data_IF_548713505095
#
_entry.id   IF_548713505095
#
_cell.length_a   1.000
_cell.length_b   1.000
_cell.length_c   1.000
_cell.angle_alpha   90.00
_cell.angle_beta   90.00
_cell.angle_gamma   90.00
#
_symmetry.space_group_name_H-M   'P 1'
#
loop_
_entity.id
_entity.type
_entity.pdbx_description
1 polymer ?
#
# COMPACT_ATOMS: atom_id res chain seq x y z
N UNK A 1 8.20 62.53 6.72
CA UNK A 1 8.47 62.74 5.30
C UNK A 1 9.61 62.14 5.29
N UNK A 2 9.85 61.22 4.63
CA UNK A 2 10.71 60.01 4.26
C UNK A 2 10.28 59.74 2.67
N UNK A 3 11.12 60.04 2.10
CA UNK A 3 11.57 59.74 0.33
C UNK A 3 11.56 58.21 0.43
N UNK A 4 10.98 57.58 -0.64
CA UNK A 4 11.29 56.04 -1.29
C UNK A 4 11.63 56.57 -2.67
N UNK A 5 13.26 56.26 -2.79
CA UNK A 5 13.91 56.29 -4.02
C UNK A 5 13.68 55.04 -4.67
N UNK A 6 12.68 54.78 -5.84
CA UNK A 6 12.53 53.47 -6.77
C UNK A 6 13.83 53.43 -7.67
N UNK A 7 14.55 52.26 -7.57
CA UNK A 7 15.73 51.87 -8.50
C UNK A 7 14.69 50.71 -9.61
N UNK A 8 14.98 51.64 -10.59
CA UNK A 8 14.14 51.01 -11.75
C UNK A 8 15.62 50.19 -12.14
N UNK A 9 15.96 48.96 -12.06
CA UNK A 9 17.13 48.07 -12.90
C UNK A 9 16.54 47.27 -14.11
N UNK A 10 16.55 48.19 -15.32
CA UNK A 10 16.31 47.37 -16.61
C UNK A 10 17.47 46.65 -16.70
N UNK A 11 16.81 45.10 -16.11
CA UNK A 11 17.81 43.57 -16.97
C UNK A 11 17.43 43.84 -18.00
N UNK A 12 18.03 44.18 -19.32
CA UNK A 12 17.83 43.37 -21.17
C UNK A 12 18.24 42.51 -20.79
N UNK A 13 17.23 41.27 -20.45
CA UNK A 13 17.65 39.70 -20.71
C UNK A 13 17.31 39.77 -22.37
N UNK A 14 18.63 39.07 -22.84
CA UNK A 14 18.05 38.94 -24.56
C UNK A 14 17.72 37.77 -24.41
N UNK A 15 15.95 37.90 -24.48
CA UNK A 15 15.65 36.11 -24.83
C UNK A 15 15.85 35.13 -25.88
N UNK A 16 16.57 34.33 -25.76
CA UNK A 16 16.77 33.61 -26.98
C UNK A 16 15.45 32.92 -27.73
N UNK A 17 16.21 32.77 -29.36
CA UNK A 17 15.10 32.90 -30.04
C UNK A 17 14.08 31.48 -29.92
N UNK A 18 13.01 31.74 -30.05
CA UNK A 18 11.65 30.48 -29.60
C UNK A 18 12.34 28.78 -30.31
N UNK A 19 13.33 29.33 -31.18
CA UNK A 19 14.25 28.10 -31.65
C UNK A 19 14.82 27.48 -30.73
N UNK A 20 15.66 28.33 -30.54
CA UNK A 20 16.56 27.60 -29.34
C UNK A 20 15.95 26.90 -27.91
N UNK A 21 15.36 28.00 -27.44
CA UNK A 21 14.40 26.99 -26.24
C UNK A 21 14.00 25.95 -26.09
N UNK A 22 13.47 25.54 -27.55
CA UNK A 22 12.85 24.76 -28.24
C UNK A 22 14.06 23.37 -28.02
N UNK A 23 14.88 23.58 -28.63
CA UNK A 23 16.51 22.76 -29.09
C UNK A 23 16.84 22.28 -27.72
N UNK A 24 16.72 23.53 -26.71
CA UNK A 24 17.17 23.50 -25.13
C UNK A 24 16.10 22.58 -24.32
N UNK A 25 14.96 22.86 -24.46
CA UNK A 25 13.93 21.37 -23.73
C UNK A 25 13.85 20.14 -24.23
N UNK A 26 14.48 20.33 -25.83
CA UNK A 26 14.15 18.74 -26.10
C UNK A 26 15.35 18.17 -26.12
N UNK A 27 16.86 18.55 -25.90
CA UNK A 27 17.70 18.38 -25.00
C UNK A 27 17.95 17.99 -23.51
N UNK A 28 17.18 18.60 -22.71
CA UNK A 28 16.33 18.32 -21.12
C UNK A 28 16.22 16.99 -21.07
N UNK A 29 14.68 17.24 -22.14
CA UNK A 29 13.91 15.88 -21.81
C UNK A 29 14.71 15.08 -22.35
N UNK A 30 15.23 14.70 -23.20
CA UNK A 30 15.90 13.68 -23.92
C UNK A 30 17.27 13.35 -22.66
N UNK A 31 17.97 14.06 -22.12
CA UNK A 31 18.60 13.71 -21.36
C UNK A 31 18.25 13.50 -19.97
N UNK A 32 16.86 13.64 -19.26
CA UNK A 32 16.26 12.81 -18.50
C UNK A 32 16.03 11.84 -18.46
N UNK A 33 15.31 11.56 -20.30
CA UNK A 33 14.99 10.54 -19.80
C UNK A 33 16.22 9.30 -20.18
N UNK A 34 17.41 9.40 -20.77
CA UNK A 34 18.38 8.50 -20.69
C UNK A 34 19.33 8.78 -19.33
N UNK A 35 18.69 9.67 -18.43
CA UNK A 35 19.23 9.48 -17.17
C UNK A 35 18.30 8.38 -16.45
N UNK A 36 17.48 8.75 -16.71
CA UNK A 36 16.08 7.47 -15.87
C UNK A 36 16.38 6.38 -16.86
N UNK A 37 16.93 5.87 -17.87
CA UNK A 37 17.00 4.30 -18.16
C UNK A 37 18.18 4.22 -18.01
N UNK A 38 19.15 4.93 -17.88
CA UNK A 38 20.85 4.58 -17.36
C UNK A 38 20.23 4.26 -15.57
N UNK A 39 19.68 4.94 -14.73
CA UNK A 39 18.79 4.76 -13.32
C UNK A 39 18.20 3.28 -13.46
N UNK A 40 17.60 3.33 -14.22
CA UNK A 40 16.76 1.70 -13.87
C UNK A 40 17.57 0.67 -14.49
N UNK A 41 18.65 0.93 -15.62
CA UNK A 41 19.49 0.09 -15.88
C UNK A 41 21.26 -0.11 -14.62
N UNK A 42 20.82 1.00 -14.05
CA UNK A 42 21.63 0.50 -12.91
C UNK A 42 21.08 -0.23 -11.13
N UNK A 43 19.90 0.31 -11.40
CA UNK A 43 18.85 -0.37 -11.05
C UNK A 43 18.99 -2.15 -10.83
N UNK A 44 18.65 -2.05 -12.01
CA UNK A 44 18.95 -3.55 -12.93
C UNK A 44 20.21 -4.42 -12.47
N UNK A 45 21.42 -3.64 -12.38
CA UNK A 45 22.65 -3.94 -12.56
C UNK A 45 23.50 -4.07 -11.46
N UNK A 46 23.00 -3.35 -10.03
CA UNK A 46 23.48 -3.48 -8.79
C UNK A 46 23.13 -4.84 -8.07
N UNK A 47 21.68 -5.84 -8.94
CA UNK A 47 21.70 -7.02 -8.55
C UNK A 47 22.80 -7.55 -8.44
N UNK A 48 23.78 -7.52 -9.43
CA UNK A 48 24.52 -8.63 -9.69
C UNK A 48 25.98 -8.51 -9.04
N UNK A 49 26.12 -7.68 -8.09
CA UNK A 49 27.95 -7.62 -7.60
C UNK A 49 27.39 -7.48 -5.63
N UNK A 50 26.82 -7.97 -5.31
CA UNK A 50 27.04 -8.09 -3.96
C UNK A 50 26.86 -9.72 -3.71
N UNK A 51 28.11 -9.73 -2.25
CA UNK A 51 27.75 -11.37 -1.61
C UNK A 51 26.35 -11.99 -2.05
N UNK A 52 26.03 -12.94 -2.64
CA UNK A 52 24.67 -13.06 -2.41
C UNK A 52 23.86 -13.27 -0.95
N UNK A 53 22.99 -12.64 -0.74
CA UNK A 53 22.36 -12.24 0.72
C UNK A 53 21.74 -13.30 0.33
N UNK A 54 22.39 -14.65 1.24
CA UNK A 54 21.28 -16.00 1.67
C UNK A 54 20.47 -15.26 2.84
N UNK A 55 19.21 -14.59 2.56
CA UNK A 55 18.31 -14.28 3.43
C UNK A 55 17.94 -15.82 4.60
N UNK A 56 18.25 -16.96 4.31
CA UNK A 56 18.23 -17.84 5.55
C UNK A 56 19.14 -17.81 6.06
N UNK A 57 20.23 -17.32 6.03
CA UNK A 57 21.43 -17.05 7.23
C UNK A 57 21.01 -16.54 7.78
N UNK A 58 20.33 -15.25 7.86
CA UNK A 58 20.23 -14.38 8.38
C UNK A 58 18.94 -14.74 9.63
N UNK A 59 19.63 -15.17 11.00
CA UNK A 59 18.29 -14.78 11.99
C UNK A 59 17.67 -13.67 12.12
N UNK A 60 16.18 -14.26 12.21
CA UNK A 60 15.07 -13.34 12.04
C UNK A 60 14.23 -13.16 13.42
N UNK A 61 13.93 -12.45 14.15
CA UNK A 61 12.80 -12.50 15.57
C UNK A 61 11.38 -13.21 14.72
N UNK A 62 11.09 -12.14 13.06
CA UNK A 62 10.28 -12.81 12.35
C UNK A 62 9.74 -14.56 12.22
N UNK A 63 8.59 -14.76 12.66
CA UNK A 63 8.72 -16.52 11.84
C UNK A 63 7.16 -16.53 11.65
N UNK A 64 6.59 -16.63 10.10
CA UNK A 64 5.07 -16.81 9.89
C UNK A 64 4.38 -18.04 11.02
N UNK A 65 3.41 -18.02 10.69
CA UNK A 65 2.42 -19.13 11.30
C UNK A 65 2.72 -20.67 10.78
N UNK A 66 3.59 -21.72 11.52
CA UNK A 66 3.88 -22.55 10.73
C UNK A 66 2.58 -23.53 10.08
N UNK A 67 2.74 -24.47 9.04
CA UNK A 67 1.28 -25.40 8.34
C UNK A 67 0.07 -24.61 7.59
N UNK A 68 0.44 -23.32 7.31
CA UNK A 68 -0.51 -22.26 6.69
C UNK A 68 -0.08 -22.68 5.13
N UNK A 69 -1.05 -22.29 4.88
CA UNK A 69 -1.05 -22.81 2.75
C UNK A 69 -0.35 -21.20 1.99
N UNK A 70 0.75 -21.24 1.99
CA UNK A 70 1.22 -19.55 1.20
C UNK A 70 0.54 -19.23 -0.03
N UNK A 71 0.00 -17.99 -0.29
CA UNK A 71 -0.65 -17.31 -0.93
C UNK A 71 0.33 -16.90 -1.96
N UNK A 72 0.10 -16.97 -3.21
CA UNK A 72 1.17 -16.16 -5.03
C UNK A 72 0.43 -15.83 -5.44
N UNK A 73 -0.57 -15.10 -5.00
CA UNK A 73 -1.11 -14.53 -5.59
C UNK A 73 -2.65 -13.58 -4.84
N UNK A 74 -3.16 -12.24 -5.27
CA UNK A 74 -4.56 -12.42 -4.86
C UNK A 74 -4.68 -11.14 -5.84
N UNK A 75 -5.56 -11.08 -6.64
CA UNK A 75 -6.55 -10.51 -7.91
C UNK A 75 -7.50 -9.68 -7.82
N UNK A 76 -7.79 -8.53 -7.01
CA UNK A 76 -9.47 -7.34 -7.03
C UNK A 76 -9.84 -7.40 -8.51
N UNK A 77 -10.92 -7.41 -9.29
CA UNK A 77 -11.47 -6.99 -10.13
C UNK A 77 -12.63 -5.98 -9.73
N UNK A 78 -12.73 -5.02 -9.73
CA UNK A 78 -14.51 -4.28 -9.76
C UNK A 78 -14.51 -2.61 -10.81
N UNK A 79 -15.49 -2.57 -11.35
CA UNK A 79 -16.04 -1.31 -11.90
C UNK A 79 -16.34 0.42 -11.17
N UNK A 80 -15.41 1.08 -11.72
CA UNK A 80 -15.38 2.29 -10.70
C UNK A 80 -14.95 3.20 -11.87
N UNK A 81 -15.63 4.63 -11.78
CA UNK A 81 -15.59 5.56 -12.46
C UNK A 81 -15.23 5.46 -14.08
N UNK A 82 -16.44 4.05 -14.53
CA UNK A 82 -16.62 4.14 -15.97
C UNK A 82 -15.81 2.85 -16.51
N UNK A 83 -14.34 2.66 -15.37
CA UNK A 83 -14.27 1.21 -16.27
C UNK A 83 -13.86 0.67 -15.53
N UNK A 84 -13.27 -0.78 -15.84
CA UNK A 84 -12.68 -2.00 -15.08
C UNK A 84 -11.48 -1.93 -14.59
N UNK A 85 -11.39 -1.74 -12.83
CA UNK A 85 -10.29 -1.49 -12.24
C UNK A 85 -9.54 -2.74 -11.78
N UNK A 86 -8.77 -2.77 -11.77
CA UNK A 86 -7.85 -4.46 -11.07
C UNK A 86 -6.80 -3.91 -10.26
N UNK A 87 -6.54 -4.44 -9.15
CA UNK A 87 -5.48 -5.08 -8.71
C UNK A 87 -4.75 -6.02 -8.35
N UNK A 88 -3.73 -6.48 -8.98
CA UNK A 88 -3.06 -7.87 -8.45
C UNK A 88 -1.68 -7.63 -7.69
N UNK A 89 -1.52 -8.60 -7.15
CA UNK A 89 -0.52 -8.44 -6.06
C UNK A 89 0.06 -10.07 -5.97
N UNK A 90 1.44 -10.32 -6.67
CA UNK A 90 2.28 -11.62 -6.64
C UNK A 90 3.07 -11.66 -5.55
N UNK A 91 3.07 -12.82 -4.94
CA UNK A 91 3.97 -12.97 -3.85
C UNK A 91 5.05 -13.86 -4.32
N UNK A 92 6.64 -13.74 -3.56
CA UNK A 92 7.22 -15.03 -3.02
C UNK A 92 7.51 -14.71 -1.73
N UNK A 93 8.20 -15.95 -1.71
CA UNK A 93 8.83 -16.61 -0.06
C UNK A 93 10.23 -16.91 0.00
N UNK A 94 10.89 -16.65 1.19
CA UNK A 94 11.95 -17.33 1.53
C UNK A 94 11.85 -18.83 1.85
N UNK A 95 12.64 -19.42 2.27
CA UNK A 95 12.88 -21.47 2.70
C UNK A 95 12.24 -20.78 4.16
N UNK A 96 12.01 -19.90 4.70
CA UNK A 96 11.11 -20.09 6.13
C UNK A 96 9.61 -19.66 5.99
N UNK A 97 9.35 -19.60 5.00
CA UNK A 97 7.60 -19.47 4.47
C UNK A 97 7.59 -17.41 4.71
N UNK A 98 8.58 -16.34 4.98
CA UNK A 98 8.58 -15.44 5.10
C UNK A 98 8.30 -14.17 3.71
N UNK A 99 7.56 -13.67 3.28
CA UNK A 99 7.26 -12.69 2.31
C UNK A 99 8.92 -12.58 2.05
N UNK A 100 9.37 -12.51 0.52
CA UNK A 100 10.39 -12.26 -0.44
C UNK A 100 10.37 -10.66 -1.14
N UNK A 101 9.48 -11.11 -1.76
CA UNK A 101 8.83 -9.85 -2.74
C UNK A 101 7.48 -9.78 -2.59
N UNK A 102 7.25 -8.64 -3.46
CA UNK A 102 5.92 -8.43 -3.42
C UNK A 102 5.58 -7.56 -5.18
N UNK A 103 5.26 -8.05 -5.99
CA UNK A 103 4.83 -7.21 -7.45
C UNK A 103 3.86 -6.95 -7.71
N UNK A 104 3.19 -5.65 -7.76
CA UNK A 104 1.97 -5.56 -8.01
C UNK A 104 1.88 -4.43 -9.31
N UNK A 105 0.41 -5.33 -10.39
CA UNK A 105 -0.11 -4.34 -11.44
C UNK A 105 -1.49 -3.86 -10.93
N UNK A 106 -1.50 -2.68 -11.01
CA UNK A 106 -3.02 -2.26 -10.86
C UNK A 106 -3.32 -0.90 -11.84
N UNK A 107 -4.77 -1.50 -12.51
CA UNK A 107 -5.31 -0.75 -13.38
C UNK A 107 -6.24 -0.07 -12.74
N UNK A 108 -6.06 1.31 -12.67
CA UNK A 108 -7.93 2.11 -11.75
C UNK A 108 -7.91 3.50 -13.32
N UNK A 109 -9.33 3.72 -12.76
CA UNK A 109 -9.97 4.93 -14.22
C UNK A 109 -9.60 5.85 -12.19
N UNK A 110 -9.06 6.76 -12.68
CA UNK A 110 -8.82 8.48 -11.86
C UNK A 110 -9.67 9.57 -12.92
N UNK A 111 -10.31 10.20 -11.38
CA UNK A 111 -11.23 11.42 -12.36
C UNK A 111 -9.69 12.53 -12.24
N UNK A 112 -9.51 13.22 -13.23
CA UNK A 112 -8.45 14.17 -13.51
C UNK A 112 -9.29 15.97 -13.98
N UNK A 113 -8.87 16.81 -13.16
CA UNK A 113 -9.50 18.04 -12.93
C UNK A 113 -8.95 18.52 -14.09
N UNK A 114 -9.31 19.07 -15.79
CA UNK A 114 -8.64 19.51 -16.61
C UNK A 114 -9.24 21.18 -16.11
N UNK A 115 -8.25 22.22 -16.64
CA UNK A 115 -8.68 23.58 -16.51
C UNK A 115 -8.80 23.61 -17.93
N UNK A 116 -9.70 24.26 -18.59
CA UNK A 116 -9.81 24.84 -19.62
C UNK A 116 -10.51 25.81 -19.63
N UNK A 117 -9.66 27.34 -19.66
CA UNK A 117 -9.85 28.92 -19.75
C UNK A 117 -11.09 28.86 -18.80
N UNK A 118 -10.78 28.83 -17.87
CA UNK A 118 -12.10 28.52 -16.50
C UNK A 118 -13.02 27.87 -16.03
N UNK A 119 -13.09 26.66 -17.06
CA UNK A 119 -14.35 25.34 -16.55
C UNK A 119 -13.46 24.55 -16.22
N UNK A 120 -13.92 23.78 -15.11
CA UNK A 120 -12.91 22.71 -14.68
C UNK A 120 -14.18 21.44 -15.29
N UNK A 121 -13.90 20.54 -16.28
CA UNK A 121 -13.87 19.54 -16.40
C UNK A 121 -13.13 18.52 -15.57
N UNK A 122 -14.00 17.57 -15.39
CA UNK A 122 -13.38 15.92 -15.19
C UNK A 122 -13.87 14.86 -15.39
N UNK A 123 -12.55 14.46 -16.14
CA UNK A 123 -12.86 13.44 -16.87
C UNK A 123 -11.63 12.47 -16.39
N UNK A 124 -12.62 10.85 -16.33
CA UNK A 124 -11.75 9.81 -15.98
C UNK A 124 -10.78 9.13 -16.77
N UNK A 125 -9.48 8.99 -16.53
CA UNK A 125 -8.08 8.84 -17.12
C UNK A 125 -7.77 7.31 -16.63
N UNK A 126 -7.65 6.30 -17.55
CA UNK A 126 -6.51 5.03 -16.98
C UNK A 126 -5.66 5.18 -16.61
N UNK A 127 -5.26 5.15 -15.32
CA UNK A 127 -3.85 4.72 -14.95
C UNK A 127 -3.58 3.58 -14.54
N UNK A 128 -2.54 3.32 -14.95
CA UNK A 128 -1.33 1.76 -14.75
C UNK A 128 -0.47 2.44 -13.62
N UNK A 129 -0.64 1.41 -12.78
CA UNK A 129 0.50 1.28 -11.52
C UNK A 129 0.76 -0.03 -11.42
N UNK A 130 2.34 0.32 -11.73
CA UNK A 130 3.62 -0.92 -11.16
C UNK A 130 4.32 -1.18 -9.84
N UNK A 131 4.19 -2.05 -9.19
CA UNK A 131 5.22 -1.66 -8.10
C UNK A 131 6.10 -2.92 -7.95
N UNK A 132 7.22 -3.17 -7.23
CA UNK A 132 8.22 -4.07 -6.61
C UNK A 132 8.63 -3.41 -5.40
N UNK A 133 8.05 -4.52 -4.63
CA UNK A 133 9.00 -4.37 -2.88
C UNK A 133 9.58 -5.43 -2.25
N UNK A 134 10.75 -5.58 -2.37
CA UNK A 134 11.76 -6.16 -2.09
C UNK A 134 11.96 -6.32 -0.46
N UNK A 135 11.69 -7.63 0.76
CA UNK A 135 11.82 -7.54 1.91
C UNK A 135 13.31 -8.73 2.47
N UNK A 136 14.00 -7.86 3.34
CA UNK A 136 15.40 -8.30 3.99
C UNK A 136 14.84 -8.20 4.99
N UNK A 137 15.60 -9.69 6.22
CA UNK A 137 15.31 -9.84 6.99
C UNK A 137 16.89 -9.98 7.88
N UNK A 138 17.17 -8.87 8.66
CA UNK A 138 19.02 -8.87 9.26
C UNK A 138 18.55 -8.73 10.71
N UNK A 139 18.17 -10.14 11.69
CA UNK A 139 18.21 -10.25 13.22
C UNK A 139 16.78 -9.59 13.40
N UNK A 140 16.50 -8.39 14.34
CA UNK A 140 15.52 -7.46 14.03
C UNK A 140 14.92 -6.80 13.40
N UNK A 141 15.51 -6.33 12.18
CA UNK A 141 15.92 -5.49 11.31
C UNK A 141 15.09 -6.16 10.28
N UNK A 142 13.84 -4.76 9.75
CA UNK A 142 13.27 -5.49 8.19
C UNK A 142 14.03 -4.24 7.53
N UNK A 143 14.17 -4.26 6.19
CA UNK A 143 14.20 -3.97 5.23
C UNK A 143 13.19 -3.88 4.21
N UNK A 144 12.16 -2.55 4.10
CA UNK A 144 11.42 -2.78 2.32
C UNK A 144 12.24 -1.93 1.87
N UNK A 145 12.43 -2.27 0.95
CA UNK A 145 12.90 -1.61 -0.48
C UNK A 145 11.84 -1.61 -2.13
N UNK A 146 11.45 -0.55 -1.97
CA UNK A 146 10.59 -0.64 -3.12
C UNK A 146 10.43 0.15 -4.51
N UNK A 147 9.86 0.20 -5.71
CA UNK A 147 10.13 0.82 -6.57
C UNK A 147 8.45 0.83 -7.21
N UNK A 148 7.74 2.06 -7.49
CA UNK A 148 6.58 2.23 -7.79
C UNK A 148 6.13 3.36 -9.16
N UNK A 149 5.76 2.53 -10.59
CA UNK A 149 5.72 3.79 -11.34
C UNK A 149 4.33 3.48 -11.59
N UNK A 150 3.96 4.74 -12.19
CA UNK A 150 2.57 5.33 -12.52
C UNK A 150 2.53 5.56 -13.63
N UNK A 151 1.83 5.14 -14.86
CA UNK A 151 1.56 5.64 -15.93
C UNK A 151 0.27 5.74 -16.37
N UNK A 152 0.06 7.08 -17.15
CA UNK A 152 -1.26 7.57 -17.76
C UNK A 152 -1.52 7.32 -18.94
N UNK A 153 -1.61 6.36 -20.00
CA UNK A 153 -1.28 6.42 -21.45
C UNK A 153 -1.52 7.49 -22.11
N UNK A 154 -2.89 8.37 -21.65
CA UNK A 154 -3.68 9.58 -22.77
C UNK A 154 -2.64 10.80 -21.83
N UNK A 155 -2.29 10.92 -21.25
CA UNK A 155 -1.44 11.99 -20.22
C UNK A 155 0.04 11.66 -19.57
N UNK A 156 0.77 11.22 -20.85
CA UNK A 156 1.97 11.13 -20.51
C UNK A 156 3.00 11.39 -19.90
N UNK A 157 2.56 12.87 -19.51
CA UNK A 157 3.25 14.03 -18.74
C UNK A 157 3.00 13.97 -17.64
N UNK A 158 2.21 12.83 -16.98
CA UNK A 158 2.17 12.66 -15.56
C UNK A 158 2.16 11.40 -15.18
N UNK A 159 2.83 10.71 -16.27
CA UNK A 159 3.94 9.51 -15.71
C UNK A 159 4.97 10.17 -14.73
N UNK A 160 5.18 9.11 -13.81
CA UNK A 160 6.46 9.16 -12.29
C UNK A 160 6.99 7.64 -12.28
N UNK A 161 8.24 7.58 -11.63
CA UNK A 161 8.58 6.57 -10.96
C UNK A 161 9.54 7.26 -9.51
N UNK A 162 8.98 6.30 -8.54
CA UNK A 162 9.55 6.98 -7.14
C UNK A 162 10.46 5.53 -6.49
N UNK A 163 11.47 5.39 -5.82
CA UNK A 163 11.48 4.06 -5.22
C UNK A 163 12.04 4.98 -3.85
N UNK A 164 11.95 3.81 -2.88
CA UNK A 164 12.35 4.19 -1.55
C UNK A 164 13.15 2.97 -0.86
N UNK A 165 13.21 3.06 0.50
CA UNK A 165 13.41 1.99 1.46
C UNK A 165 12.54 2.80 3.17
N UNK A 166 11.99 1.93 3.24
CA UNK A 166 11.35 1.89 5.25
C UNK A 166 11.99 0.48 5.30
N UNK A 167 11.95 1.21 7.34
CA UNK A 167 13.08 0.55 7.81
C UNK A 167 11.72 0.15 9.19
N UNK A 168 11.81 -1.10 9.49
CA UNK A 168 11.49 -1.61 10.47
C UNK A 168 11.87 -2.53 11.85
N UNK A 169 11.92 -2.57 12.88
CA UNK A 169 12.24 -3.76 14.22
C UNK A 169 11.07 -4.08 14.66
N UNK A 170 11.81 -5.89 14.52
CA UNK A 170 11.07 -6.47 15.30
C UNK A 170 11.70 -6.49 16.88
N UNK A 171 10.11 -6.96 17.90
CA UNK A 171 10.55 -7.58 18.97
C UNK A 171 10.77 -8.75 18.72
N UNK A 172 11.74 -9.41 20.28
CA UNK A 172 12.04 -10.89 20.36
C UNK A 172 10.75 -11.84 20.08
N UNK A 173 9.75 -11.33 20.34
CA UNK A 173 8.59 -12.62 19.92
C UNK A 173 7.88 -12.18 18.36
N UNK A 174 8.58 -11.86 18.00
CA UNK A 174 8.49 -11.99 16.25
C UNK A 174 7.31 -10.45 15.67
N UNK A 175 7.30 -9.84 16.14
CA UNK A 175 6.30 -8.42 15.88
C UNK A 175 6.54 -7.56 15.65
N UNK A 176 6.43 -6.80 14.86
CA UNK A 176 7.17 -5.43 14.67
C UNK A 176 6.63 -4.26 15.50
N UNK A 177 7.56 -3.34 16.13
CA UNK A 177 7.82 -2.84 17.23
C UNK A 177 7.20 -1.65 16.62
N UNK A 178 8.10 -1.19 15.49
CA UNK A 178 8.27 0.18 14.35
C UNK A 178 8.38 -0.12 13.35
N UNK A 179 7.82 0.58 12.09
CA UNK A 179 8.03 0.92 11.07
C UNK A 179 8.25 2.20 10.50
N UNK A 180 9.36 2.76 9.95
CA UNK A 180 9.72 4.41 9.73
C UNK A 180 9.22 5.08 10.81
N UNK A 181 8.13 6.12 11.05
CA UNK A 181 7.96 6.73 11.54
C UNK A 181 6.37 6.07 12.52
N UNK A 182 6.09 4.69 12.17
CA UNK A 182 5.39 4.18 13.30
C UNK A 182 5.49 3.41 14.12
N UNK A 183 4.76 3.09 15.30
CA UNK A 183 4.90 2.84 16.25
C UNK A 183 3.93 1.61 16.63
N UNK A 184 4.17 0.21 17.18
CA UNK A 184 2.91 -0.54 17.42
C UNK A 184 3.00 -0.76 18.66
N UNK A 185 2.10 -0.79 19.58
CA UNK A 185 1.62 -1.96 21.48
C UNK A 185 0.90 -3.11 20.74
N UNK A 186 1.05 -4.04 21.75
CA UNK A 186 0.31 -5.45 21.66
C UNK A 186 -0.43 -5.95 23.03
N UNK A 187 -1.05 -6.33 22.83
CA UNK A 187 -1.48 -7.16 23.89
C UNK A 187 -1.11 -8.90 23.71
N UNK A 188 -0.03 -9.29 24.43
CA UNK A 188 0.88 -10.44 23.83
C UNK A 188 1.60 -10.61 22.69
N UNK A 189 1.04 -11.24 21.31
CA UNK A 189 0.85 -11.07 20.35
C UNK A 189 0.05 -10.88 19.51
N UNK A 190 -1.62 -9.75 20.10
CA UNK A 190 -2.30 -9.24 19.77
C UNK A 190 -1.84 -7.53 19.23
N UNK A 191 -2.15 -7.13 18.05
CA UNK A 191 -1.92 -5.74 17.92
C UNK A 191 -3.26 -5.01 18.72
N UNK A 192 -3.06 -4.30 19.82
CA UNK A 192 -4.07 -3.19 20.52
C UNK A 192 -3.25 -1.43 20.12
N UNK A 193 -2.76 -1.14 19.88
CA UNK A 193 -2.52 0.05 19.40
C UNK A 193 -1.52 0.13 17.87
N UNK A 194 -1.49 1.20 17.18
CA UNK A 194 -1.10 1.85 15.88
C UNK A 194 -0.81 3.07 16.21
N UNK A 195 -0.09 3.57 16.63
CA UNK A 195 0.72 4.97 16.20
C UNK A 195 1.47 4.98 14.68
N UNK A 196 0.86 6.63 14.26
CA UNK A 196 1.43 7.73 13.02
C UNK A 196 2.19 8.47 13.73
N UNK A 197 3.27 8.87 13.83
CA UNK A 197 3.90 9.83 13.44
C UNK A 197 3.92 10.49 15.12
N UNK A 198 3.35 9.44 16.03
CA UNK A 198 2.98 9.60 17.56
C UNK A 198 1.70 10.77 17.73
N UNK A 199 1.40 11.55 16.58
CA UNK A 199 0.16 11.92 17.01
C UNK A 199 -1.29 11.55 16.87
N UNK A 200 -1.57 9.93 15.44
CA UNK A 200 -2.46 9.66 15.98
C UNK A 200 -2.39 8.15 15.92
N UNK A 201 -3.55 8.06 16.55
CA UNK A 201 -3.58 6.62 17.23
C UNK A 201 -4.79 5.47 16.47
N UNK A 202 -4.74 4.41 16.09
CA UNK A 202 -5.50 3.83 15.88
C UNK A 202 -5.93 2.36 16.86
N UNK A 203 -7.11 2.55 17.52
CA UNK A 203 -7.20 1.66 18.50
C UNK A 203 -8.19 0.61 18.07
N UNK A 204 -7.20 -0.89 17.78
CA UNK A 204 -7.68 -1.95 17.20
C UNK A 204 -8.42 -2.74 17.68
N UNK A 205 -9.70 -3.37 17.80
CA UNK A 205 -10.54 -4.15 18.51
C UNK A 205 -10.69 -5.71 17.68
N UNK A 206 -10.47 -6.73 18.75
CA UNK A 206 -11.13 -7.73 18.10
C UNK A 206 -12.20 -8.66 19.00
N UNK A 207 -13.28 -9.04 17.92
CA UNK A 207 -14.77 -10.16 18.84
C UNK A 207 -13.34 -11.10 19.35
N UNK A 208 -14.61 -11.88 20.10
CA UNK A 208 -14.74 -12.70 21.11
C UNK A 208 -14.08 -14.40 20.34
N UNK A 209 -14.06 -14.48 18.93
CA UNK A 209 -13.19 -15.08 18.02
C UNK A 209 -11.88 -14.89 17.62
N UNK A 210 -11.26 -13.74 18.14
CA UNK A 210 -9.86 -12.83 17.70
C UNK A 210 -10.05 -12.42 16.64
N UNK A 211 -10.88 -12.11 16.03
CA UNK A 211 -10.98 -11.17 14.86
C UNK A 211 -11.21 -9.97 14.52
N UNK A 212 -10.26 -9.36 14.10
CA UNK A 212 -10.30 -7.81 14.21
C UNK A 212 -11.40 -7.16 13.54
N UNK A 213 -12.61 -6.91 14.94
CA UNK A 213 -13.61 -6.45 14.52
C UNK A 213 -13.99 -5.07 14.43
N UNK A 214 -13.01 -3.80 13.91
CA UNK A 214 -12.89 -2.71 13.97
C UNK A 214 -11.62 -1.86 14.22
N UNK A 215 -11.47 -0.78 14.64
CA UNK A 215 -10.95 0.16 15.46
C UNK A 215 -11.51 1.64 15.04
N UNK A 216 -10.96 2.27 16.28
CA UNK A 216 -11.14 3.84 16.54
C UNK A 216 -9.95 4.67 16.14
N UNK A 217 -9.53 5.85 15.43
CA UNK A 217 -8.57 6.82 15.17
C UNK A 217 -8.88 7.51 15.61
N UNK A 218 -7.91 8.15 16.62
CA UNK A 218 -8.23 9.64 16.86
C UNK A 218 -7.04 10.33 17.57
N UNK A 219 -7.14 11.34 17.26
CA UNK A 219 -5.98 12.18 17.69
C UNK A 219 -5.25 12.36 19.27
N UNK A 220 -3.81 11.42 19.62
CA UNK A 220 -3.42 11.51 20.78
C UNK A 220 -3.69 12.68 21.72
N UNK A 221 -2.80 14.07 20.86
CA UNK A 221 -3.00 14.73 22.21
C UNK A 221 -4.63 15.42 22.82
N UNK A 222 -5.58 15.53 21.71
CA UNK A 222 -6.43 16.27 21.98
C UNK A 222 -8.35 15.35 21.77
N UNK A 223 -7.66 13.81 21.90
CA UNK A 223 -8.84 12.97 21.40
C UNK A 223 -9.70 12.99 20.46
N UNK A 224 -9.62 14.10 19.50
CA UNK A 224 -10.48 14.60 18.63
C UNK A 224 -10.64 12.97 17.73
N UNK A 225 -11.76 12.24 17.63
CA UNK A 225 -12.10 11.36 16.98
C UNK A 225 -12.54 11.37 15.32
N UNK A 226 -11.34 10.77 14.75
CA UNK A 226 -11.65 11.03 12.30
C UNK A 226 -13.00 9.74 12.19
N UNK A 227 -12.52 8.43 12.96
CA UNK A 227 -13.09 7.29 12.17
C UNK A 227 -13.77 6.56 13.57
N UNK A 228 -14.66 5.85 13.97
CA UNK A 228 -15.34 5.02 14.32
C UNK A 228 -15.74 3.83 13.85
N UNK A 229 -15.26 2.65 13.36
CA UNK A 229 -14.99 1.27 12.59
C UNK A 229 -15.28 0.28 13.92
N UNK A 230 -15.95 0.80 15.50
CA UNK A 230 -15.60 -0.56 16.31
C UNK A 230 -17.08 -1.03 15.83
N UNK A 231 -16.81 -2.66 15.83
CA UNK A 231 -17.65 -3.46 15.55
C UNK A 231 -18.63 -4.17 14.25
N UNK A 232 -17.80 -3.12 13.04
CA UNK A 232 -18.68 -2.97 11.58
C UNK A 232 -17.69 -4.19 10.62
N UNK A 233 -16.80 -4.69 11.29
CA UNK A 233 -16.58 -5.91 10.41
C UNK A 233 -17.22 -7.22 10.98
N UNK A 234 -17.63 -8.27 9.54
CA UNK A 234 -18.14 -9.04 9.86
C UNK A 234 -17.39 -10.41 9.39
N UNK A 235 -17.04 -11.34 9.73
CA UNK A 235 -16.29 -12.80 9.54
C UNK A 235 -17.42 -14.15 9.25
N UNK A 236 -16.96 -14.85 7.91
CA UNK A 236 -17.26 -15.77 7.92
C UNK A 236 -16.77 -17.03 8.95
N UNK A 237 -17.92 -17.89 9.23
CA UNK A 237 -17.62 -19.42 10.07
C UNK A 237 -16.91 -20.05 9.86
N UNK A 238 -15.89 -19.57 8.64
CA UNK A 238 -14.96 -20.15 8.05
C UNK A 238 -13.49 -19.96 8.82
N UNK A 239 -12.22 -20.53 8.95
CA UNK A 239 -11.26 -20.36 9.48
C UNK A 239 -10.49 -20.29 8.82
N UNK A 240 -9.41 -18.79 8.64
CA UNK A 240 -8.41 -19.26 7.46
C UNK A 240 -7.31 -19.94 8.32
N UNK A 241 -6.75 -20.64 7.08
CA UNK A 241 -6.29 -21.63 6.77
C UNK A 241 -4.74 -21.40 5.88
N UNK A 242 -4.59 -20.03 5.48
CA UNK A 242 -3.56 -19.41 5.01
C UNK A 242 -2.72 -18.91 5.65
N UNK A 243 -1.41 -18.16 4.93
CA UNK A 243 -0.64 -17.06 5.52
C UNK A 243 -0.97 -16.02 5.58
N UNK A 244 -1.66 -15.26 5.12
CA UNK A 244 -2.37 -14.05 4.17
C UNK A 244 -3.83 -14.15 5.24
N UNK A 245 -3.69 -12.93 5.87
CA UNK A 245 -4.97 -12.10 6.25
C UNK A 245 -5.72 -11.42 5.03
N UNK A 246 -6.61 -11.80 5.25
CA UNK A 246 -7.91 -11.05 4.01
C UNK A 246 -8.11 -9.98 4.57
N UNK A 247 -8.29 -9.55 5.81
CA UNK A 247 -8.95 -8.59 6.80
C UNK A 247 -8.59 -7.63 6.47
N UNK A 248 -6.44 -7.58 6.85
CA UNK A 248 -5.89 -6.67 6.96
C UNK A 248 -5.80 -6.49 5.48
N UNK A 249 -5.96 -7.26 4.17
CA UNK A 249 -5.93 -6.28 2.87
C UNK A 249 -7.17 -6.20 2.43
N UNK A 250 -8.12 -6.24 2.93
CA UNK A 250 -9.59 -5.68 2.57
C UNK A 250 -9.40 -4.23 3.36
N UNK A 251 -8.51 -4.06 4.35
CA UNK A 251 -8.20 -2.65 5.20
C UNK A 251 -9.31 -2.59 6.38
N UNK A 252 -9.77 -4.12 6.81
CA UNK A 252 -10.55 -3.88 8.54
C UNK A 252 -9.27 -3.90 9.26
N UNK A 253 -7.55 -3.72 9.41
CA UNK A 253 -7.61 -3.11 10.74
C UNK A 253 -7.24 -1.82 11.06
N UNK A 254 -7.61 -1.05 9.85
CA UNK A 254 -6.76 0.70 9.31
C UNK A 254 -5.42 0.78 9.59
N UNK A 255 -4.91 -0.36 10.37
CA UNK A 255 -3.10 -0.17 11.12
C UNK A 255 -2.60 0.26 9.01
N UNK A 256 -3.01 -0.12 8.41
CA UNK A 256 -2.72 -0.23 6.90
C UNK A 256 -2.02 1.60 6.56
N UNK A 257 -3.17 2.55 6.99
CA UNK A 257 -3.06 3.84 7.12
C UNK A 257 -0.96 4.36 7.81
N UNK A 258 -1.16 3.59 8.59
CA UNK A 258 -0.03 3.91 9.36
C UNK A 258 1.40 3.80 9.02
N UNK A 259 1.24 3.07 7.42
CA UNK A 259 2.07 2.60 6.58
C UNK A 259 2.92 3.95 5.98
N UNK A 260 4.15 4.28 5.34
CA UNK A 260 4.17 5.66 4.78
C UNK A 260 3.83 5.38 3.05
N UNK A 261 3.33 6.21 2.68
CA UNK A 261 2.47 6.37 1.47
C UNK A 261 3.53 6.81 0.20
N UNK A 262 3.81 6.21 -0.86
CA UNK A 262 4.55 6.30 -1.76
C UNK A 262 4.01 7.36 -2.89
N UNK A 263 2.61 7.21 -3.13
CA UNK A 263 1.82 7.94 -3.28
C UNK A 263 0.87 8.21 -3.09
N UNK A 264 -0.31 9.30 -2.86
CA UNK A 264 -1.71 9.38 -2.73
C UNK A 264 -2.90 8.18 -3.21
N UNK A 265 -2.04 7.46 -4.34
CA UNK A 265 -2.54 6.33 -5.27
C UNK A 265 -2.43 5.43 -4.78
N UNK A 266 -1.32 4.95 -4.08
CA UNK A 266 -0.76 3.78 -4.10
C UNK A 266 0.09 3.19 -2.88
N UNK A 267 -0.72 2.60 -2.14
CA UNK A 267 0.15 2.38 -0.72
C UNK A 267 0.39 0.56 -0.64
N UNK A 268 1.99 0.91 -0.99
CA UNK A 268 2.64 -0.71 -0.68
C UNK A 268 2.68 -1.38 0.24
N UNK A 269 2.46 -1.31 1.59
CA UNK A 269 2.56 -1.55 2.83
C UNK A 269 1.37 -2.80 3.18
N UNK A 270 0.57 -2.42 2.52
CA UNK A 270 -0.99 -3.23 2.92
C UNK A 270 -0.30 -4.59 3.39
N UNK A 271 0.00 -5.02 2.99
CA UNK A 271 1.22 -6.32 3.35
C UNK A 271 1.63 -6.72 4.63
N UNK A 272 2.29 -5.72 5.17
CA UNK A 272 2.98 -6.12 6.54
C UNK A 272 1.68 -7.05 7.31
N UNK A 273 0.30 -5.63 7.13
CA UNK A 273 -0.39 -6.62 8.20
C UNK A 273 -1.08 -7.76 7.45
N UNK A 274 -1.18 -7.94 6.37
CA UNK A 274 -1.40 -9.18 5.54
C UNK A 274 -1.03 -10.54 5.79
N UNK A 275 0.58 -10.29 5.87
CA UNK A 275 1.35 -11.60 6.41
C UNK A 275 1.31 -11.13 8.15
N UNK A 276 0.94 -10.62 8.53
CA UNK A 276 0.99 -11.22 9.79
C UNK A 276 2.17 -10.60 10.54
N UNK A 277 2.90 -9.69 10.12
CA UNK A 277 3.90 -8.71 10.89
C UNK A 277 3.23 -7.93 12.23
N UNK A 278 2.17 -7.45 11.93
CA UNK A 278 1.55 -7.27 13.44
C UNK A 278 0.71 -7.95 13.87
N UNK A 279 1.90 -9.21 14.49
CA UNK A 279 1.50 -10.43 15.21
C UNK A 279 0.08 -11.11 14.65
N UNK A 280 -0.94 -11.41 15.42
CA UNK A 280 -1.94 -12.68 15.58
C UNK A 280 -2.82 -11.92 14.37
N UNK A 281 -3.19 -12.73 13.34
CA UNK A 281 -3.82 -12.75 11.99
C UNK A 281 -5.60 -13.07 12.48
N UNK A 282 -6.43 -12.38 11.66
CA UNK A 282 -8.05 -12.79 12.31
C UNK A 282 -7.84 -14.30 11.79
N UNK A 283 -8.81 -15.18 12.80
CA UNK A 283 -8.89 -15.93 12.61
C UNK A 283 -9.43 -16.84 11.28
N UNK A 284 -10.85 -15.91 11.35
CA UNK A 284 -11.91 -16.22 10.33
C UNK A 284 -12.04 -15.53 9.08
N UNK A 285 -12.11 -15.78 7.64
CA UNK A 285 -12.70 -15.18 7.06
C UNK A 285 -12.99 -14.09 6.72
N UNK A 286 -12.99 -12.75 6.19
CA UNK A 286 -13.95 -11.55 6.19
C UNK A 286 -14.97 -11.76 5.68
N UNK A 287 -16.12 -11.52 6.05
CA UNK A 287 -17.28 -11.70 5.10
C UNK A 287 -17.85 -10.52 4.71
N UNK A 288 -18.04 -9.25 5.56
CA UNK A 288 -18.46 -8.04 5.16
C UNK A 288 -17.83 -7.21 5.97
N UNK A 289 -18.80 -5.83 5.84
CA UNK A 289 -18.71 -4.73 6.57
C UNK A 289 -20.03 -3.75 6.51
N UNK A 290 -20.37 -3.29 7.69
CA UNK A 290 -20.86 -2.40 8.07
C UNK A 290 -21.06 -0.76 7.88
N UNK A 291 -21.23 -0.03 7.23
CA UNK A 291 -21.38 0.91 6.61
C UNK A 291 -22.49 2.07 7.61
N UNK A 292 -21.74 3.12 8.52
CA UNK A 292 -22.79 3.77 8.85
C UNK A 292 -22.82 5.18 8.31
N UNK A 293 -23.91 5.48 7.36
CA UNK A 293 -23.96 7.02 6.52
C UNK A 293 -23.95 7.68 7.65
N UNK A 294 -23.92 9.54 7.22
CA UNK A 294 -23.68 10.49 8.13
C UNK A 294 -25.02 10.81 8.55
N UNK A 295 -26.18 10.27 8.16
CA UNK A 295 -27.60 10.25 8.81
C UNK A 295 -28.09 9.06 9.78
N UNK A 296 -27.38 8.26 10.17
CA UNK A 296 -26.62 7.31 11.32
C UNK A 296 -27.52 6.04 10.40
N UNK A 297 -28.14 6.03 8.88
CA UNK A 297 -28.67 4.62 8.27
C UNK A 297 -27.42 3.89 8.04
N UNK A 298 -27.37 2.35 8.62
CA UNK A 298 -26.47 1.41 8.01
C UNK A 298 -26.76 0.78 6.49
N UNK A 299 -25.73 0.84 5.60
CA UNK A 299 -25.67 -0.13 4.82
C UNK A 299 -24.40 -1.69 5.32
N UNK A 300 -24.98 -2.18 4.24
CA UNK A 300 -24.18 -3.86 4.58
C UNK A 300 -23.25 -4.13 3.30
N UNK A 301 -21.99 -4.69 3.46
CA UNK A 301 -21.78 -4.91 1.88
C UNK A 301 -21.02 -6.23 2.50
N UNK A 302 -21.57 -7.31 1.64
CA UNK A 302 -21.51 -8.81 2.11
C UNK A 302 -20.75 -9.35 0.71
N UNK A 303 -20.10 -10.91 0.91
CA UNK A 303 -19.51 -11.28 -0.16
C UNK A 303 -19.48 -12.49 0.39
N UNK A 304 -19.49 -13.50 -0.56
CA UNK A 304 -19.43 -14.61 -0.69
C UNK A 304 -17.80 -15.39 -1.02
N UNK A 305 -17.70 -16.40 -0.25
CA UNK A 305 -16.42 -17.53 -1.04
C UNK A 305 -16.73 -18.34 -1.38
N UNK A 306 -16.24 -18.97 -2.54
CA UNK A 306 -15.45 -19.90 -3.22
C UNK A 306 -14.35 -20.78 -2.22
N UNK A 307 -14.12 -22.48 -2.47
CA UNK A 307 -13.40 -22.99 -1.56
C UNK A 307 -13.10 -23.72 -2.69
N UNK A 308 -11.46 -24.92 -2.11
CA UNK A 308 -10.81 -25.92 -2.90
C UNK A 308 -12.30 -27.28 -1.76
N UNK A 309 -11.74 -28.41 -2.48
CA UNK A 309 -11.91 -29.80 -1.69
C UNK A 309 -11.72 -29.83 -0.47
N UNK A 310 -10.43 -28.76 -0.05
CA UNK A 310 -9.53 -28.62 1.20
C UNK A 310 -10.13 -27.53 2.22
N UNK A 311 -10.97 -26.81 1.86
CA UNK A 311 -11.54 -25.62 2.37
C UNK A 311 -10.48 -24.37 2.55
N UNK A 312 -9.47 -24.99 1.40
CA UNK A 312 -8.96 -23.12 1.31
C UNK A 312 -9.52 -22.05 0.48
N UNK A 313 -9.87 -20.89 0.29
CA UNK A 313 -10.26 -19.76 -0.11
C UNK A 313 -9.78 -19.60 -1.53
N UNK A 314 -10.79 -19.86 -2.59
CA UNK A 314 -10.28 -19.38 -4.45
C UNK A 314 -10.87 -18.60 -4.81
N UNK A 315 -12.14 -17.71 -4.29
CA UNK A 315 -12.06 -16.88 -4.43
C UNK A 315 -13.22 -16.47 -3.59
N UNK A 316 -13.63 -14.60 -3.50
CA UNK A 316 -14.71 -14.16 -2.64
C UNK A 316 -15.47 -12.93 -3.71
N UNK A 317 -16.62 -12.82 -4.04
CA UNK A 317 -17.31 -11.89 -4.20
C UNK A 317 -18.70 -10.83 -3.64
N UNK A 318 -18.28 -10.07 -3.83
CA UNK A 318 -18.82 -8.98 -2.41
C UNK A 318 -20.24 -8.31 -3.64
N UNK A 319 -21.67 -7.67 -2.56
CA UNK A 319 -22.58 -7.19 -3.39
C UNK A 319 -22.23 -5.82 -3.87
N UNK A 320 -21.34 -5.50 -4.38
CA UNK A 320 -20.82 -4.45 -5.29
C UNK A 320 -19.74 -4.83 -6.19
N UNK A 321 -19.96 -6.26 -6.70
CA UNK A 321 -19.63 -6.90 -7.63
C UNK A 321 -18.05 -6.46 -7.94
N UNK A 322 -17.07 -6.84 -6.50
CA UNK A 322 -15.74 -6.44 -6.52
C UNK A 322 -15.68 -8.27 -6.59
N UNK A 323 -14.99 -8.66 -7.46
CA UNK A 323 -14.30 -10.29 -7.23
C UNK A 323 -12.77 -10.33 -7.02
N UNK A 324 -12.18 -10.86 -5.98
CA UNK A 324 -11.00 -11.22 -5.58
C UNK A 324 -10.88 -12.71 -6.05
N UNK A 325 -9.68 -13.11 -6.60
CA UNK A 325 -9.33 -14.13 -6.76
C UNK A 325 -7.70 -14.35 -6.34
N UNK A 326 -8.12 -15.66 -5.69
CA UNK A 326 -6.47 -15.96 -4.59
C UNK A 326 -6.12 -17.96 -5.85
N UNK A 327 -4.56 -17.26 -5.81
CA UNK A 327 -3.88 -18.35 -5.90
C UNK A 327 -3.04 -18.98 -5.03
N UNK A 328 -1.94 -19.90 -5.15
CA UNK A 328 -1.30 -20.75 -4.02
C UNK A 328 -0.27 -21.25 -4.41
N UNK A 329 1.10 -21.23 -3.69
CA UNK A 329 2.43 -21.35 -4.48
C UNK A 329 1.94 -22.95 -4.12
N UNK A 330 2.72 -23.90 -4.94
CA UNK A 330 2.54 -25.33 -5.24
C UNK A 330 3.58 -26.04 -4.12
#
# INVERSE_FOLDING_TARGET
MGLFTQFNVLLFVHLPKINDIRAIIIEYITMKNILSIIALALCVGFVSCGEEYDPDAAESNYTPAPGKRLVASVKTTFEENGGENSHEHRFSYDAKGRVKTVNSDIVIYTPVVINNNGFHDTVNYRCNITSSANYFYRGEELEVAYTVSTEYPDLPAMNRIASNSNFGVFKSNGVLERFSSSSYEYAATQLKQAYMDGDICFDVVRDGDGNVSGYKKYRVATGQVFEDKRGMYLYHPEKNKTNFDFSAYFGYWGVEQCVPVISRSYRAPYQLAAFGMFGSTSNNLPFGVIERGADGKESRIYGDWDFDDKNYPLSYVDTDGRKTVITYCE
#
